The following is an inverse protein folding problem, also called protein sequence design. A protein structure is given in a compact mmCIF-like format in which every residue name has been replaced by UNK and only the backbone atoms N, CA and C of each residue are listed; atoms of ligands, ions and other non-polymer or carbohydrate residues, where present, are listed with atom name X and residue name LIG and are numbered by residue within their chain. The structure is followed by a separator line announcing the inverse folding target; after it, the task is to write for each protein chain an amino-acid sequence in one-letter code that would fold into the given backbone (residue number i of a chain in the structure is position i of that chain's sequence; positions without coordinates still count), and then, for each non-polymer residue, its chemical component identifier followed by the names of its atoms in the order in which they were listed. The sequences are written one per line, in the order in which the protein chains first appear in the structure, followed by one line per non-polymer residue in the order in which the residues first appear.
data_IF_625535812610
#
_entry.id   IF_625535812610
#
_cell.length_a   1.000
_cell.length_b   1.000
_cell.length_c   1.000
_cell.angle_alpha   90.00
_cell.angle_beta   90.00
_cell.angle_gamma   90.00
#
_symmetry.space_group_name_H-M   'P 1'
#
loop_
_entity.id
_entity.type
_entity.pdbx_description
1 polymer ?
#
# COMPACT_ATOMS: atom_id res chain seq x y z
N UNK A 1 -19.26 -3.32 -4.82
CA UNK A 1 -19.35 -1.35 -4.84
C UNK A 1 -18.89 -1.08 -6.62
N UNK A 2 -19.51 -0.01 -7.19
CA UNK A 2 -19.24 0.88 -8.04
C UNK A 2 -18.26 1.64 -7.53
N UNK A 3 -17.03 1.64 -8.24
CA UNK A 3 -15.65 2.60 -7.89
C UNK A 3 -16.73 4.02 -8.16
N UNK A 4 -16.24 5.31 -7.63
CA UNK A 4 -16.42 6.98 -7.54
C UNK A 4 -15.84 6.99 -9.22
N UNK A 5 -16.00 8.20 -9.59
CA UNK A 5 -15.35 8.59 -10.90
C UNK A 5 -14.05 9.36 -10.48
N UNK A 6 -13.26 9.28 -9.28
CA UNK A 6 -12.16 10.04 -8.87
C UNK A 6 -11.15 8.47 -8.91
N UNK A 7 -11.98 7.65 -7.92
CA UNK A 7 -11.22 5.95 -7.94
C UNK A 7 -10.74 5.42 -9.57
N UNK A 8 -12.06 5.74 -10.11
CA UNK A 8 -11.07 5.00 -11.49
C UNK A 8 -10.82 5.64 -12.25
N UNK A 9 -10.77 7.33 -11.85
CA UNK A 9 -9.43 7.58 -12.44
C UNK A 9 -8.16 7.43 -11.81
N UNK A 10 -7.84 6.87 -10.58
CA UNK A 10 -6.74 6.77 -9.66
C UNK A 10 -6.58 5.33 -10.24
N UNK A 11 -7.65 4.36 -10.29
CA UNK A 11 -7.17 2.91 -10.98
C UNK A 11 -6.26 3.10 -12.05
N UNK A 12 -7.13 4.02 -12.87
CA UNK A 12 -6.07 3.97 -14.88
C UNK A 12 -5.25 4.49 -14.55
N UNK A 13 -4.77 5.83 -14.03
CA UNK A 13 -3.25 5.69 -13.68
C UNK A 13 -2.62 4.87 -13.23
N UNK A 14 -3.06 4.26 -11.67
CA UNK A 14 -1.97 3.18 -11.20
C UNK A 14 -1.73 2.05 -12.46
N UNK A 15 -2.76 1.63 -13.49
CA UNK A 15 -2.95 0.54 -14.10
C UNK A 15 -1.87 0.92 -15.31
N UNK A 16 -1.97 2.42 -15.76
CA UNK A 16 -0.85 2.49 -16.78
C UNK A 16 0.51 2.94 -16.15
N UNK A 17 0.91 2.94 -15.03
CA UNK A 17 2.28 3.03 -14.42
C UNK A 17 2.89 1.66 -13.71
N UNK A 18 2.23 0.17 -13.82
CA UNK A 18 2.43 -0.44 -12.79
C UNK A 18 4.13 -1.03 -13.73
N UNK A 19 3.55 -1.45 -15.20
CA UNK A 19 4.97 -1.65 -16.00
C UNK A 19 6.10 -0.91 -15.49
N UNK A 20 6.22 -0.07 -15.23
CA UNK A 20 7.01 0.88 -15.24
C UNK A 20 8.06 1.38 -13.35
N UNK A 21 6.88 1.10 -12.42
CA UNK A 21 6.87 1.12 -10.94
C UNK A 21 8.33 0.40 -10.77
N UNK A 22 8.56 -0.73 -10.86
CA UNK A 22 9.76 -1.18 -10.14
C UNK A 22 10.86 -1.03 -10.71
N UNK A 23 10.90 -0.72 -12.13
CA UNK A 23 12.05 0.43 -12.32
C UNK A 23 12.15 1.74 -12.20
N UNK A 24 10.93 2.57 -11.70
CA UNK A 24 11.21 3.88 -10.95
C UNK A 24 11.60 3.44 -9.61
N UNK A 25 10.96 2.33 -8.82
CA UNK A 25 11.82 2.50 -7.76
C UNK A 25 13.03 1.94 -7.64
N UNK A 26 13.83 1.07 -8.65
CA UNK A 26 14.76 0.75 -8.60
C UNK A 26 15.84 2.45 -9.17
N UNK A 27 15.54 3.07 -9.68
CA UNK A 27 16.37 3.92 -9.97
C UNK A 27 16.15 5.30 -8.91
N UNK A 28 14.82 5.34 -7.98
CA UNK A 28 14.87 6.22 -6.85
C UNK A 28 15.21 5.37 -5.58
N UNK A 29 16.35 4.22 -5.78
CA UNK A 29 16.30 3.46 -4.59
C UNK A 29 17.03 3.54 -3.19
N UNK A 30 17.92 4.84 -3.16
CA UNK A 30 18.06 5.90 -1.95
C UNK A 30 16.96 6.08 -1.11
N UNK A 31 15.76 6.28 -1.43
CA UNK A 31 14.95 6.84 -0.92
C UNK A 31 13.88 5.52 -0.44
N UNK A 32 13.46 4.58 -1.43
CA UNK A 32 12.49 3.44 -0.97
C UNK A 32 13.34 2.45 -0.35
N UNK A 33 14.81 2.48 0.04
CA UNK A 33 15.67 1.31 0.96
C UNK A 33 15.67 2.44 1.99
N UNK A 34 15.64 3.72 2.53
CA UNK A 34 15.37 4.22 3.59
C UNK A 34 14.14 4.44 4.19
N UNK A 35 13.24 4.31 2.89
CA UNK A 35 11.64 3.85 3.64
C UNK A 35 11.35 2.62 4.29
N UNK A 36 11.78 1.42 3.39
CA UNK A 36 11.95 0.27 4.10
C UNK A 36 12.35 -0.20 5.43
N UNK A 37 13.56 0.48 5.39
CA UNK A 37 14.41 0.51 6.95
C UNK A 37 13.43 0.53 8.14
N UNK A 38 13.00 1.76 7.69
CA UNK A 38 11.85 2.53 8.40
C UNK A 38 10.87 1.90 8.97
N UNK A 39 10.12 1.03 8.17
CA UNK A 39 9.32 0.49 8.13
C UNK A 39 9.93 -0.63 8.78
N UNK A 40 10.63 -1.06 8.50
CA UNK A 40 11.62 -2.52 9.43
C UNK A 40 11.62 -2.17 10.77
N UNK A 41 12.11 -1.26 10.71
CA UNK A 41 12.09 -0.77 12.69
C UNK A 41 11.05 -0.47 13.11
N UNK A 42 10.00 -0.23 12.85
CA UNK A 42 8.58 0.41 13.26
C UNK A 42 7.75 -1.31 13.19
N UNK A 43 7.44 -1.88 12.12
CA UNK A 43 6.91 -3.35 12.12
C UNK A 43 7.56 -4.36 13.22
N UNK A 44 8.98 -4.40 13.00
CA UNK A 44 9.75 -5.68 13.22
C UNK A 44 9.42 -7.03 12.29
N UNK A 45 10.16 -8.50 12.15
CA UNK A 45 10.17 -9.26 11.58
C UNK A 45 8.85 -10.38 12.05
N UNK A 46 8.43 -11.12 11.53
CA UNK A 46 7.37 -12.19 11.21
C UNK A 46 5.88 -11.93 11.49
N UNK A 47 6.01 -10.61 12.04
CA UNK A 47 4.45 -10.26 12.21
C UNK A 47 3.38 -10.56 11.24
N UNK A 48 1.85 -10.64 11.63
CA UNK A 48 0.70 -10.69 10.77
C UNK A 48 0.39 -9.14 10.20
N UNK A 49 0.74 -8.92 8.76
CA UNK A 49 0.86 -7.32 8.00
C UNK A 49 -0.07 -7.20 7.09
N UNK A 50 -1.16 -6.28 6.87
CA UNK A 50 -2.09 -5.73 5.78
C UNK A 50 -1.34 -4.39 5.18
N UNK A 51 -0.84 -4.51 4.06
CA UNK A 51 -0.91 -3.71 3.49
C UNK A 51 -1.86 -3.01 2.45
N UNK A 52 -2.49 -2.04 2.55
CA UNK A 52 -3.28 -1.09 1.90
C UNK A 52 -2.80 0.02 0.80
N UNK A 53 -2.89 -0.64 -0.53
CA UNK A 53 -2.54 -0.31 -1.19
C UNK A 53 -1.03 -0.08 -1.69
N UNK A 54 -0.88 -1.75 -1.71
CA UNK A 54 0.46 -2.31 -1.74
C UNK A 54 1.12 -1.94 -2.85
N UNK A 55 0.26 -1.27 -4.11
CA UNK A 55 0.95 -1.52 -5.91
C UNK A 55 1.70 -2.90 -5.61
N UNK A 56 2.94 -2.72 -6.21
CA UNK A 56 3.57 -4.12 -6.59
C UNK A 56 4.36 -4.97 -5.79
N UNK A 57 3.88 -4.81 -4.76
CA UNK A 57 4.10 -5.46 -3.13
C UNK A 57 5.61 -5.37 -2.30
N UNK A 58 6.24 -4.71 -3.02
CA UNK A 58 8.05 -3.80 -2.87
C UNK A 58 7.86 -4.21 -1.12
N UNK A 59 7.52 -3.15 -0.54
CA UNK A 59 7.35 -3.12 0.78
C UNK A 59 7.01 -4.26 1.51
N UNK A 60 5.64 -4.61 1.39
CA UNK A 60 5.08 -5.66 1.93
C UNK A 60 6.19 -7.02 2.38
N UNK A 61 6.60 -7.07 0.85
CA UNK A 61 8.02 -8.49 0.55
C UNK A 61 8.99 -7.98 1.43
N UNK A 62 9.74 -6.78 1.44
CA UNK A 62 10.45 -6.39 2.41
C UNK A 62 10.58 -6.31 3.50
N UNK A 63 8.97 -6.35 4.61
CA UNK A 63 9.04 -6.60 5.71
C UNK A 63 9.01 -7.99 6.44
N UNK A 64 9.22 -8.78 5.26
CA UNK A 64 9.65 -10.19 6.09
C UNK A 64 8.18 -11.18 6.95
N UNK A 65 6.82 -10.87 6.61
CA UNK A 65 5.85 -10.99 7.65
C UNK A 65 5.85 -12.59 7.50
N UNK A 66 5.11 -13.05 8.43
CA UNK A 66 5.02 -14.33 8.62
C UNK A 66 3.50 -14.73 8.32
N UNK A 67 2.42 -13.62 8.04
CA UNK A 67 1.27 -13.70 7.17
C UNK A 67 1.39 -12.08 6.72
N UNK A 68 1.12 -12.18 5.31
CA UNK A 68 1.17 -10.89 4.46
C UNK A 68 0.28 -10.78 3.76
N UNK A 69 -0.82 -9.79 3.62
CA UNK A 69 -1.71 -9.00 2.52
C UNK A 69 -1.62 -7.97 2.08
N UNK A 70 -1.63 -7.73 0.88
CA UNK A 70 -1.13 -6.96 -0.04
C UNK A 70 -3.05 -6.26 -0.31
N UNK A 71 -3.70 -4.94 -0.52
CA UNK A 71 -4.43 -4.88 -0.91
C UNK A 71 -4.31 -3.67 -2.11
N UNK A 72 -4.75 -3.52 -3.11
CA UNK A 72 -4.57 -2.84 -4.05
C UNK A 72 -5.99 -2.46 -5.16
N UNK A 73 -6.04 -1.41 -5.67
CA UNK A 73 -7.26 -1.07 -6.15
C UNK A 73 -6.87 -1.19 -7.89
N UNK A 74 -5.18 -1.48 -8.76
CA UNK A 74 -4.85 -1.81 -9.94
C UNK A 74 -5.01 -2.84 -10.03
N UNK A 75 -5.57 -3.88 -10.92
CA UNK A 75 -5.47 -5.01 -11.21
C UNK A 75 -4.36 -5.44 -12.14
N UNK A 76 -3.27 -4.17 -12.39
CA UNK A 76 -2.43 -4.29 -13.03
C UNK A 76 -0.93 -4.68 -11.86
N UNK A 77 -0.86 -4.08 -10.76
CA UNK A 77 -0.14 -3.92 -9.76
C UNK A 77 -0.12 -5.11 -8.86
N UNK A 78 -1.42 -5.81 -8.71
CA UNK A 78 -1.41 -7.14 -7.87
C UNK A 78 -1.43 -7.89 -8.85
N UNK A 79 -1.52 -7.92 -10.62
CA UNK A 79 -1.00 -9.03 -11.01
C UNK A 79 0.38 -9.25 -11.13
N UNK A 80 1.43 -7.90 -10.87
CA UNK A 80 2.53 -7.77 -10.99
C UNK A 80 2.97 -8.50 -9.21
N UNK A 81 2.20 -7.93 -8.58
CA UNK A 81 2.98 -8.14 -6.84
C UNK A 81 3.01 -9.63 -6.94
N UNK A 82 1.69 -10.61 -7.30
CA UNK A 82 1.47 -11.59 -7.30
C UNK A 82 2.65 -13.02 -8.05
N UNK A 83 3.13 -12.06 -9.15
CA UNK A 83 4.35 -13.17 -10.04
C UNK A 83 5.64 -12.37 -9.32
N UNK A 84 6.06 -11.50 -8.72
CA UNK A 84 6.76 -11.50 -8.01
C UNK A 84 7.25 -11.57 -6.46
N UNK A 85 6.19 -11.70 -5.84
CA UNK A 85 6.01 -11.82 -4.46
C UNK A 85 4.73 -13.37 -4.64
N UNK A 86 5.32 -14.42 -4.91
CA UNK A 86 4.04 -15.13 -4.68
C UNK A 86 4.06 -16.18 -3.27
N UNK A 87 4.71 -16.08 -2.23
CA UNK A 87 4.92 -16.29 -1.09
C UNK A 87 3.94 -15.53 0.13
N UNK A 88 3.57 -14.39 -0.99
CA UNK A 88 2.54 -13.19 -0.11
C UNK A 88 1.07 -13.45 -1.07
N UNK A 89 0.40 -12.72 -0.01
CA UNK A 89 -1.09 -12.60 -0.65
C UNK A 89 -1.68 -11.33 -1.12
N UNK A 90 -2.17 -11.40 -2.53
CA UNK A 90 -2.33 -10.16 -2.94
C UNK A 90 -3.90 -10.25 -3.34
N UNK A 91 -4.70 -9.14 -3.19
CA UNK A 91 -6.15 -8.84 -3.56
C UNK A 91 -6.43 -7.54 -4.15
N UNK A 92 -7.54 -7.93 -5.32
CA UNK A 92 -7.66 -6.63 -6.22
C UNK A 92 -8.90 -6.26 -5.44
N UNK A 93 -8.72 -4.50 -5.09
CA UNK A 93 -10.16 -3.95 -4.44
C UNK A 93 -9.97 -2.73 -4.30
N UNK A 94 -10.83 -2.22 -3.70
CA UNK A 94 -11.23 -1.28 -2.62
C UNK A 94 -11.45 -1.28 -1.36
N UNK A 95 -10.51 -0.84 -0.90
CA UNK A 95 -10.13 -0.71 0.74
C UNK A 95 -11.48 -0.42 1.30
N UNK A 96 -12.07 0.58 0.60
CA UNK A 96 -13.38 0.74 1.10
C UNK A 96 -14.59 0.38 0.87
N UNK A 97 -14.34 -0.88 0.21
CA UNK A 97 -15.38 -2.15 0.24
C UNK A 97 -15.88 -3.00 1.36
N UNK A 98 -16.87 -2.74 2.34
CA UNK A 98 -16.82 -3.63 3.32
C UNK A 98 -17.11 -5.00 2.80
N UNK A 99 -17.25 -5.50 1.94
CA UNK A 99 -17.10 -6.70 1.55
C UNK A 99 -16.16 -7.19 1.21
N UNK A 100 -14.87 -6.91 0.44
CA UNK A 100 -13.80 -6.59 0.84
C UNK A 100 -12.78 -6.93 2.24
N UNK A 101 -13.28 -6.04 2.84
CA UNK A 101 -12.46 -5.73 4.17
C UNK A 101 -12.79 -7.21 5.07
N UNK A 102 -14.04 -7.42 5.09
CA UNK A 102 -14.69 -7.97 5.49
C UNK A 102 -14.50 -9.46 5.28
N UNK A 103 -14.10 -10.11 4.22
CA UNK A 103 -13.31 -11.39 3.89
C UNK A 103 -11.56 -11.25 3.60
N UNK A 104 -11.18 -10.66 4.34
CA UNK A 104 -9.82 -10.80 5.18
C UNK A 104 -9.41 -11.54 6.52
N UNK A 105 -8.36 -12.32 6.21
CA UNK A 105 -8.18 -13.32 7.23
C UNK A 105 -7.35 -12.27 8.14
N UNK A 106 -7.88 -11.55 9.37
CA UNK A 106 -7.75 -11.01 10.25
C UNK A 106 -7.38 -12.23 11.65
N UNK A 107 -6.94 -11.47 12.55
CA UNK A 107 -6.28 -10.36 12.92
C UNK A 107 -4.77 -10.21 12.84
N UNK A 108 -4.59 -8.69 12.25
CA UNK A 108 -2.88 -8.47 11.89
C UNK A 108 -2.68 -7.55 13.08
N UNK A 109 -1.17 -7.86 13.22
CA UNK A 109 -0.20 -6.96 14.05
C UNK A 109 -0.30 -5.69 13.88
N UNK A 110 0.02 -5.28 12.48
CA UNK A 110 0.47 -4.10 11.74
C UNK A 110 -0.79 -3.93 10.35
N UNK A 111 -1.31 -2.65 10.47
CA UNK A 111 -2.59 -2.70 9.30
C UNK A 111 -1.67 -0.95 8.89
N UNK A 112 -0.74 -1.26 6.87
CA UNK A 112 -0.17 -0.41 6.80
C UNK A 112 -0.87 0.60 5.68
N UNK A 113 -0.62 1.76 5.67
CA UNK A 113 -1.05 2.66 4.49
C UNK A 113 0.14 3.61 4.24
N UNK A 114 0.86 2.94 3.36
CA UNK A 114 2.03 3.91 3.05
C UNK A 114 1.72 4.54 1.46
N UNK A 115 1.36 5.65 1.74
CA UNK A 115 0.85 6.81 -0.02
C UNK A 115 -0.56 6.67 -0.31
N UNK A 116 -0.89 6.18 0.58
CA UNK A 116 -2.61 5.52 0.00
C UNK A 116 -3.57 6.46 0.39
N UNK A 117 -3.02 6.89 1.90
CA UNK A 117 -4.12 8.02 2.54
C UNK A 117 -4.90 8.98 1.72
N UNK A 118 -4.28 9.67 0.76
CA UNK A 118 -4.92 10.61 0.04
C UNK A 118 -5.64 9.90 -1.11
N UNK A 119 -5.75 8.73 -1.27
CA UNK A 119 -6.53 8.07 -2.34
C UNK A 119 -7.84 8.04 -1.98
N UNK A 120 -7.96 7.70 -0.44
CA UNK A 120 -9.47 7.62 0.22
C UNK A 120 -10.67 8.41 -0.28
N UNK A 121 -12.10 8.22 -0.47
CA UNK A 121 -13.16 9.46 -0.59
C UNK A 121 -13.50 8.86 0.80
N UNK A 122 -13.55 8.63 1.58
CA UNK A 122 -14.03 8.67 2.69
C UNK A 122 -12.94 7.94 4.05
N UNK A 123 -12.41 8.56 5.00
CA UNK A 123 -11.27 7.79 5.35
C UNK A 123 -11.90 7.84 6.54
N UNK A 124 -12.80 7.57 7.81
CA UNK A 124 -13.66 7.81 8.47
C UNK A 124 -14.53 6.28 8.58
N UNK A 125 -14.73 5.78 7.19
CA UNK A 125 -15.37 4.62 6.77
C UNK A 125 -14.63 3.78 6.58
N UNK A 126 -13.46 4.36 6.03
CA UNK A 126 -12.40 2.93 5.81
C UNK A 126 -11.56 2.66 6.90
N UNK A 127 -11.35 3.42 7.82
CA UNK A 127 -10.87 2.95 9.15
C UNK A 127 -11.85 2.31 10.38
N UNK A 128 -13.21 2.68 10.29
CA UNK A 128 -14.32 2.24 10.62
C UNK A 128 -14.49 0.55 10.64
N UNK A 129 -14.35 0.21 9.13
CA UNK A 129 -14.04 -1.30 8.73
C UNK A 129 -13.15 -2.03 8.94
N UNK A 130 -12.14 -1.39 9.10
CA UNK A 130 -10.72 -1.94 9.65
C UNK A 130 -10.43 -2.75 11.14
N UNK A 131 -11.71 -1.80 11.65
CA UNK A 131 -11.88 -2.89 13.32
C UNK A 131 -11.87 -4.07 13.55
N UNK A 132 -12.63 -4.68 12.42
CA UNK A 132 -13.13 -6.31 12.28
C UNK A 132 -11.64 -6.87 12.39
N UNK A 133 -10.35 -6.50 11.75
CA UNK A 133 -9.13 -6.33 11.54
C UNK A 133 -8.07 -6.38 12.58
N UNK A 134 -8.49 -6.19 13.62
CA UNK A 134 -7.73 -5.35 14.91
C UNK A 134 -8.19 -5.84 15.85
N UNK A 135 -6.80 -6.30 17.17
CA UNK A 135 -7.16 -6.22 18.35
C UNK A 135 -6.37 -5.26 19.00
N UNK A 136 -6.68 -5.37 20.41
CA UNK A 136 -6.05 -4.02 21.31
C UNK A 136 -4.45 -4.07 20.86
N UNK A 137 -4.24 -4.74 20.62
CA UNK A 137 -2.72 -4.55 20.28
C UNK A 137 -2.35 -4.34 18.53
N UNK A 138 -3.05 -4.79 17.94
CA UNK A 138 -2.86 -4.15 16.37
C UNK A 138 -2.16 -2.28 16.19
N UNK A 139 -1.18 -2.18 15.20
CA UNK A 139 -1.11 -0.54 15.09
C UNK A 139 -1.28 -0.35 13.82
N UNK A 140 -1.82 0.56 13.44
CA UNK A 140 -2.48 1.32 12.17
C UNK A 140 -0.63 1.95 11.99
N UNK A 141 -0.26 1.91 11.08
CA UNK A 141 1.11 3.37 10.27
C UNK A 141 0.61 3.57 9.06
N UNK A 142 0.32 4.67 9.73
CA UNK A 142 0.36 5.75 7.86
C UNK A 142 1.70 6.08 7.67
N UNK A 143 1.98 6.57 6.50
CA UNK A 143 2.68 7.43 5.71
C UNK A 143 2.58 8.13 4.43
N UNK A 144 2.89 9.62 4.37
CA UNK A 144 2.93 9.89 3.35
C UNK A 144 3.53 11.44 2.79
N UNK A 145 3.78 11.75 1.31
CA UNK A 145 4.53 12.91 1.61
C UNK A 145 3.69 13.77 1.89
N UNK A 146 4.67 14.75 3.06
CA UNK A 146 4.24 16.33 2.90
C UNK A 146 4.25 16.81 1.47
N UNK A 147 3.49 18.10 1.65
CA UNK A 147 3.18 19.31 0.13
C UNK A 147 4.85 19.98 0.47
N UNK A 148 5.20 20.15 1.49
CA UNK A 148 6.32 20.88 1.88
C UNK A 148 7.45 20.82 0.80
N UNK A 149 7.33 19.15 0.51
CA UNK A 149 8.70 18.45 -0.67
C UNK A 149 8.36 18.66 -1.98
N UNK A 150 7.15 19.23 -2.13
CA UNK A 150 6.98 19.08 -3.68
C UNK A 150 7.77 20.16 -4.68
N UNK A 151 7.79 21.40 -4.54
CA UNK A 151 9.07 22.09 -4.84
C UNK A 151 10.43 21.50 -5.28
N UNK A 152 10.90 21.04 -4.24
CA UNK A 152 12.26 20.08 -3.85
C UNK A 152 12.34 19.08 -5.21
N UNK A 153 10.89 18.13 -4.87
CA UNK A 153 10.78 16.97 -5.71
C UNK A 153 10.86 17.51 -7.26
N UNK A 154 9.62 18.59 -7.52
CA UNK A 154 10.20 19.41 -9.01
C UNK A 154 10.77 19.98 -9.60
N UNK A 155 12.29 20.76 -8.82
CA UNK A 155 13.32 21.08 -8.95
C UNK A 155 14.38 19.51 -9.45
N UNK A 156 14.11 18.82 -8.68
CA UNK A 156 15.27 17.87 -8.82
C UNK A 156 14.88 17.07 -10.08
N UNK A 157 13.59 16.52 -10.53
CA UNK A 157 12.89 16.19 -11.89
C UNK A 157 13.37 17.48 -13.10
N UNK A 158 13.56 18.26 -13.09
CA UNK A 158 14.00 19.14 -13.93
C UNK A 158 15.60 19.16 -14.29
N UNK A 159 16.40 19.10 -13.19
CA UNK A 159 17.55 19.05 -13.25
C UNK A 159 18.06 17.53 -13.88
N UNK A 160 17.19 16.45 -13.27
CA UNK A 160 17.68 15.25 -13.78
C UNK A 160 18.19 14.41 -12.37
#
# INVERSE_FOLDING_TARGET
MKLSKRKNAIKKQADGLAKTRDTWIKKNSYFHNNDQSYMKFIVGEKKRVLELGCGTGQLLNALNPSYGVGVDLSDNMVSIAKKNHPHLEFIQGDLEDEKLVSSLEGPFDFIILSDTIGYLDDCEEAFAGLHKLCTTDTRLVISYYSWWWQPMLTLGEKIG
#
